data_IF_591818611010
#
_entry.id   IF_591818611010
#
_cell.length_a   1.000
_cell.length_b   1.000
_cell.length_c   1.000
_cell.angle_alpha   90.00
_cell.angle_beta   90.00
_cell.angle_gamma   90.00
#
_symmetry.space_group_name_H-M   'P 1'
#
loop_
_entity.id
_entity.type
_entity.pdbx_description
1 polymer ?
#
# COMPACT_ATOMS: atom_id res chain seq x y z
N UNK A 1 22.94 11.04 -15.08
CA UNK A 1 21.16 10.95 -15.14
C UNK A 1 20.78 9.25 -14.69
N UNK A 2 20.29 8.99 -13.67
CA UNK A 2 20.04 7.50 -13.66
C UNK A 2 18.58 7.52 -14.17
N UNK A 3 18.61 6.27 -15.27
CA UNK A 3 17.19 6.12 -15.45
C UNK A 3 16.30 5.54 -14.83
N UNK A 4 15.52 5.82 -14.39
CA UNK A 4 14.19 4.65 -13.46
C UNK A 4 14.01 3.91 -14.56
N UNK A 5 13.91 2.32 -14.65
CA UNK A 5 13.43 1.68 -15.08
C UNK A 5 11.97 1.18 -14.85
N UNK A 6 10.78 1.30 -15.09
CA UNK A 6 9.66 0.66 -14.59
C UNK A 6 9.28 -0.96 -14.40
N UNK A 7 9.78 -1.65 -13.61
CA UNK A 7 9.71 -2.75 -13.66
C UNK A 7 8.26 -3.33 -14.42
N UNK A 8 8.60 -4.65 -15.38
CA UNK A 8 7.57 -5.51 -15.83
C UNK A 8 6.18 -5.80 -14.77
N UNK A 9 5.27 -5.88 -15.10
CA UNK A 9 4.10 -6.58 -14.29
C UNK A 9 3.44 -7.51 -15.37
N UNK A 10 3.47 -8.36 -14.07
CA UNK A 10 3.24 -9.84 -15.18
C UNK A 10 1.68 -10.16 -15.28
N UNK A 11 0.83 -9.66 -13.98
CA UNK A 11 0.06 -9.98 -13.93
C UNK A 11 -1.12 -9.16 -14.58
N UNK A 12 -2.52 -9.92 -15.11
CA UNK A 12 -3.37 -8.48 -16.22
C UNK A 12 -3.73 -8.09 -14.97
N UNK A 13 -3.77 -6.66 -15.62
CA UNK A 13 -4.93 -5.04 -14.55
C UNK A 13 -5.88 -5.03 -15.57
N UNK A 14 -6.95 -4.95 -14.93
CA UNK A 14 -8.31 -4.47 -14.86
C UNK A 14 -8.74 -3.50 -14.03
N UNK A 15 -8.99 -2.09 -14.74
CA UNK A 15 -9.81 -1.12 -14.31
C UNK A 15 -11.24 -2.01 -13.71
N UNK A 16 -11.56 -1.89 -12.61
CA UNK A 16 -12.94 -2.29 -12.19
C UNK A 16 -13.46 -1.21 -10.81
N UNK A 17 -13.63 -0.34 -10.89
CA UNK A 17 -14.22 0.38 -9.62
C UNK A 17 -15.25 -0.11 -8.48
N UNK A 18 -15.97 -0.48 -9.44
CA UNK A 18 -17.00 -1.39 -8.98
C UNK A 18 -16.54 -2.44 -7.94
N UNK A 19 -16.24 -3.35 -8.58
CA UNK A 19 -15.66 -4.26 -7.76
C UNK A 19 -14.77 -4.08 -6.53
N UNK A 20 -13.70 -3.04 -6.38
CA UNK A 20 -12.80 -2.42 -5.57
C UNK A 20 -14.06 -2.02 -4.40
N UNK A 21 -15.11 -1.21 -4.71
CA UNK A 21 -15.98 -0.51 -3.89
C UNK A 21 -16.99 -1.20 -3.25
N UNK A 22 -17.39 -2.23 -4.14
CA UNK A 22 -18.10 -3.37 -3.15
C UNK A 22 -17.34 -4.49 -2.60
N UNK A 23 -16.19 -4.17 -2.32
CA UNK A 23 -15.66 -5.27 -1.05
C UNK A 23 -15.04 -3.90 -0.41
N UNK A 24 -15.31 -3.19 -0.83
CA UNK A 24 -14.86 -1.49 0.53
C UNK A 24 -12.94 -2.02 0.37
N UNK A 25 -12.60 -1.99 -0.62
CA UNK A 25 -11.08 -2.14 -0.90
C UNK A 25 -10.57 -0.78 -1.95
N UNK A 26 -9.56 -0.19 -1.78
CA UNK A 26 -8.93 1.51 -2.25
C UNK A 26 -7.91 0.97 -2.72
N UNK A 27 -7.37 1.85 -4.32
CA UNK A 27 -6.87 0.79 -4.74
C UNK A 27 -6.47 0.25 -5.98
N UNK A 28 -6.12 -1.12 -5.22
CA UNK A 28 -5.86 -2.01 -6.07
C UNK A 28 -6.18 -3.23 -4.89
N UNK A 29 -6.73 -3.97 -5.80
CA UNK A 29 -6.89 -5.36 -5.38
C UNK A 29 -6.74 -6.59 -6.12
N UNK A 30 -6.19 -7.80 -6.26
CA UNK A 30 -6.35 -9.00 -6.68
C UNK A 30 -7.23 -10.18 -5.74
N UNK A 31 -7.60 -11.07 -7.25
CA UNK A 31 -8.12 -12.64 -7.08
C UNK A 31 -6.64 -13.58 -6.95
N UNK A 32 -5.73 -13.11 -7.16
CA UNK A 32 -4.69 -14.29 -6.94
C UNK A 32 -4.33 -14.70 -8.50
N UNK A 33 -5.23 -13.85 -9.56
CA UNK A 33 -4.92 -14.30 -10.87
C UNK A 33 -5.07 -12.64 -11.65
N UNK A 34 -5.27 -11.87 -11.17
CA UNK A 34 -5.62 -10.54 -11.86
C UNK A 34 -5.24 -9.26 -11.00
N UNK A 35 -5.40 -8.51 -11.19
CA UNK A 35 -4.94 -7.06 -10.77
C UNK A 35 -6.36 -6.34 -11.02
N UNK A 36 -6.86 -5.90 -10.03
CA UNK A 36 -8.21 -4.67 -10.58
C UNK A 36 -7.96 -3.49 -9.12
N UNK A 37 -7.97 -2.31 -10.61
CA UNK A 37 -7.76 -0.86 -10.03
C UNK A 37 -8.91 -0.23 -10.27
N UNK A 38 -9.02 0.85 -9.36
CA UNK A 38 -10.17 1.71 -9.09
C UNK A 38 -9.54 3.69 -9.78
N UNK A 39 -10.51 4.00 -9.42
CA UNK A 39 -10.39 5.72 -10.11
C UNK A 39 -9.14 6.11 -9.51
N UNK A 40 -9.00 6.23 -8.01
CA UNK A 40 -8.03 6.84 -7.24
C UNK A 40 -6.73 6.25 -7.42
N UNK A 41 -6.56 5.29 -7.85
CA UNK A 41 -5.47 5.02 -8.33
C UNK A 41 -4.71 5.45 -9.97
N UNK A 42 -5.90 5.66 -10.20
CA UNK A 42 -5.22 6.15 -12.15
C UNK A 42 -5.00 7.83 -11.41
N UNK A 43 -5.17 8.15 -10.46
CA UNK A 43 -4.63 9.36 -10.40
C UNK A 43 -3.93 9.33 -9.36
N UNK A 44 -3.06 8.37 -8.70
CA UNK A 44 -1.96 8.32 -8.68
C UNK A 44 -0.48 8.27 -8.64
N UNK A 45 0.43 9.28 -8.74
CA UNK A 45 1.36 9.58 -9.54
C UNK A 45 2.18 7.89 -9.97
N UNK A 46 3.35 8.40 -11.20
CA UNK A 46 3.39 6.28 -11.21
C UNK A 46 4.20 5.67 -10.72
N UNK A 47 5.18 6.31 -10.09
CA UNK A 47 5.45 5.56 -8.78
C UNK A 47 4.90 4.89 -7.74
N UNK A 48 3.81 5.03 -7.46
CA UNK A 48 2.81 5.11 -6.62
C UNK A 48 1.60 3.80 -7.22
N UNK A 49 1.76 3.94 -8.57
CA UNK A 49 0.89 2.89 -9.59
C UNK A 49 1.78 1.80 -9.36
N UNK A 50 3.25 1.92 -10.06
CA UNK A 50 4.43 0.96 -9.85
C UNK A 50 4.27 0.09 -8.52
N UNK A 51 4.49 0.61 -7.73
CA UNK A 51 4.33 0.09 -6.51
C UNK A 51 3.15 -0.42 -6.13
N UNK A 52 2.13 -0.04 -5.86
CA UNK A 52 0.72 -0.93 -5.60
C UNK A 52 0.38 -2.18 -6.59
N UNK A 53 1.03 -2.03 -7.96
CA UNK A 53 0.77 -3.26 -9.01
C UNK A 53 2.01 -4.32 -8.49
N UNK A 54 3.22 -4.11 -8.06
CA UNK A 54 4.00 -4.93 -7.64
C UNK A 54 3.72 -5.19 -6.08
N UNK A 55 3.17 -4.67 -5.15
CA UNK A 55 2.65 -5.31 -3.86
C UNK A 55 1.24 -6.46 -4.40
N UNK A 56 0.52 -5.98 -5.32
CA UNK A 56 -0.30 -7.15 -5.69
C UNK A 56 0.26 -8.39 -6.57
N UNK A 57 1.43 -8.27 -7.22
CA UNK A 57 2.00 -9.26 -7.88
C UNK A 57 2.76 -9.94 -6.74
N UNK A 58 3.39 -9.14 -6.02
CA UNK A 58 3.32 -10.15 -4.32
C UNK A 58 3.11 -10.92 -3.98
N UNK A 59 1.71 -10.54 -3.70
CA UNK A 59 0.14 -11.59 -3.36
C UNK A 59 0.01 -12.77 -3.91
N UNK A 60 0.03 -12.23 -5.47
CA UNK A 60 0.06 -13.45 -6.35
C UNK A 60 1.06 -14.41 -6.34
N UNK A 61 2.21 -13.94 -6.12
CA UNK A 61 3.58 -14.81 -6.15
C UNK A 61 3.64 -15.92 -5.02
N UNK A 62 3.20 -14.68 -3.76
CA UNK A 62 3.21 -15.58 -2.19
C UNK A 62 2.04 -16.38 -2.14
N UNK A 63 0.96 -16.35 -3.00
CA UNK A 63 0.17 -16.97 -3.26
C UNK A 63 -1.10 -17.09 -1.47
N UNK A 64 -1.19 -15.63 -1.44
CA UNK A 64 -1.67 -15.38 -0.09
C UNK A 64 -3.30 -15.50 -0.35
N UNK A 65 -3.79 -15.62 0.57
CA UNK A 65 -5.35 -15.68 0.61
C UNK A 65 -6.16 -14.48 0.57
N UNK A 66 -7.46 -14.28 0.26
CA UNK A 66 -8.21 -13.27 0.10
C UNK A 66 -8.24 -12.19 1.56
N UNK A 67 -8.50 -12.96 2.40
CA UNK A 67 -7.88 -12.15 3.49
C UNK A 67 -6.98 -12.39 4.18
N UNK A 68 -6.15 -11.29 4.53
CA UNK A 68 -4.64 -11.06 4.40
C UNK A 68 -4.82 -10.29 5.81
N UNK A 69 -3.34 -10.53 6.57
CA UNK A 69 -2.48 -10.04 8.08
C UNK A 69 -1.55 -9.03 7.49
N UNK A 70 -1.42 -8.29 8.60
CA UNK A 70 0.28 -7.25 8.32
C UNK A 70 1.19 -8.21 7.87
N UNK A 71 1.80 -9.63 8.35
CA UNK A 71 2.79 -9.80 7.88
C UNK A 71 2.71 -10.26 6.15
N UNK A 72 1.95 -10.51 5.89
CA UNK A 72 1.52 -10.65 4.41
C UNK A 72 1.09 -9.61 3.75
N UNK A 73 0.94 -8.75 4.41
CA UNK A 73 1.05 -6.77 3.45
C UNK A 73 2.56 -6.58 3.23
N UNK A 74 3.48 -6.83 4.64
CA UNK A 74 4.70 -7.00 4.65
C UNK A 74 5.84 -7.22 3.71
N UNK A 75 5.40 -8.96 3.55
CA UNK A 75 5.56 -9.71 2.38
C UNK A 75 5.25 -9.20 1.24
N UNK A 76 4.41 -8.43 0.75
CA UNK A 76 4.09 -7.73 -0.51
C UNK A 76 4.76 -6.77 -0.63
N UNK A 77 4.80 -5.67 0.78
CA UNK A 77 5.90 -4.80 0.53
C UNK A 77 7.38 -4.84 0.03
N UNK A 78 7.93 -5.96 0.87
CA UNK A 78 9.13 -6.85 0.36
C UNK A 78 9.34 -6.96 -0.87
N UNK A 79 8.24 -7.71 -1.67
CA UNK A 79 8.28 -7.95 -3.11
C UNK A 79 8.75 -6.86 -3.97
N UNK A 80 8.06 -5.88 -3.14
CA UNK A 80 8.18 -4.41 -3.80
C UNK A 80 9.34 -3.88 -3.81
N UNK A 81 9.83 -3.51 -2.85
CA UNK A 81 11.33 -3.02 -2.34
C UNK A 81 12.32 -3.82 -3.37
N UNK A 82 12.24 -5.05 -3.47
CA UNK A 82 13.16 -5.93 -4.41
C UNK A 82 12.87 -5.53 -6.28
N UNK A 83 11.85 -5.34 -6.08
CA UNK A 83 11.78 -5.03 -7.90
C UNK A 83 11.50 -3.46 -8.16
N UNK A 84 11.84 -2.58 -7.29
CA UNK A 84 11.53 -0.97 -7.59
C UNK A 84 13.07 -0.74 -7.06
N UNK A 85 12.79 -0.32 -5.65
CA UNK A 85 14.16 0.04 -4.18
C UNK A 85 13.34 0.86 -2.95
N UNK A 86 13.59 0.42 -1.99
CA UNK A 86 13.63 0.62 -0.53
C UNK A 86 13.12 1.92 -0.65
N UNK A 87 13.84 3.10 -1.03
CA UNK A 87 13.63 4.47 -1.86
C UNK A 87 12.42 4.92 -1.86
N UNK A 88 11.69 4.24 -3.01
CA UNK A 88 10.72 4.53 -3.91
C UNK A 88 9.14 4.14 -3.27
N UNK A 89 9.66 2.57 -2.22
CA UNK A 89 8.78 2.43 -1.84
C UNK A 89 8.03 2.99 -0.86
N UNK A 90 8.97 3.39 0.58
CA UNK A 90 8.67 4.55 1.24
C UNK A 90 8.24 5.71 0.97
N UNK A 91 8.59 6.20 -0.64
CA UNK A 91 7.37 7.31 -1.21
C UNK A 91 6.36 6.96 -1.13
N UNK A 92 6.34 5.95 -1.63
CA UNK A 92 4.74 5.63 -2.56
C UNK A 92 3.60 5.52 -0.98
N UNK A 93 4.58 4.66 0.09
CA UNK A 93 3.66 4.43 1.46
C UNK A 93 3.20 5.83 1.71
N UNK A 94 4.08 6.70 1.68
CA UNK A 94 3.75 8.06 2.54
C UNK A 94 2.96 9.20 1.73
N UNK A 95 3.09 8.68 0.46
CA UNK A 95 1.98 9.61 -0.57
C UNK A 95 0.48 8.78 -0.05
N UNK A 96 0.95 7.88 -0.35
CA UNK A 96 -0.94 6.91 -0.06
C UNK A 96 -1.33 7.31 1.12
N UNK A 97 -0.06 7.31 2.81
CA UNK A 97 -0.72 7.86 3.91
C UNK A 97 -1.31 8.77 3.86
N UNK A 98 -0.48 9.85 3.35
CA UNK A 98 -1.16 11.02 3.23
C UNK A 98 -2.48 11.71 2.84
N UNK A 99 -2.76 10.92 1.55
CA UNK A 99 -3.91 11.09 0.25
C UNK A 99 -5.07 10.65 1.48
N UNK A 100 -4.59 9.33 2.51
CA UNK A 100 -5.64 8.56 3.15
C UNK A 100 -6.29 9.29 4.44
N UNK A 101 -5.06 10.08 5.09
CA UNK A 101 -5.44 10.80 5.95
C UNK A 101 -6.70 12.33 5.96
N UNK A 102 -7.42 12.20 4.97
CA UNK A 102 -8.47 12.97 4.85
C UNK A 102 -9.77 12.14 4.06
N UNK A 103 -9.28 10.79 3.68
CA UNK A 103 -10.05 9.71 3.23
C UNK A 103 -10.75 8.31 4.20
N UNK A 104 -9.73 8.45 4.72
CA UNK A 104 -9.96 7.02 5.80
C UNK A 104 -8.71 6.94 6.53
N UNK A 105 -8.82 7.74 7.48
CA UNK A 105 -7.42 7.53 8.81
C UNK A 105 -7.13 6.05 8.98
N UNK A 106 -8.04 5.26 8.97
CA UNK A 106 -7.80 3.94 9.42
C UNK A 106 -6.92 3.27 8.20
N UNK A 107 -6.82 3.65 7.29
CA UNK A 107 -6.04 3.20 6.17
C UNK A 107 -5.10 4.12 6.25
N UNK A 108 -4.73 5.25 6.56
CA UNK A 108 -3.42 6.03 6.76
C UNK A 108 -2.83 5.06 7.65
N UNK A 109 -3.64 4.77 8.68
CA UNK A 109 -2.62 4.21 9.94
C UNK A 109 -1.86 2.99 10.00
N UNK A 110 -2.83 2.37 9.09
CA UNK A 110 -1.62 0.63 8.83
C UNK A 110 -0.67 0.88 7.54
N UNK A 111 -1.06 2.22 6.63
CA UNK A 111 0.48 2.64 6.03
C UNK A 111 1.56 3.31 6.93
N UNK A 112 0.89 3.89 7.78
CA UNK A 112 1.99 4.46 8.97
C UNK A 112 3.33 3.18 9.35
N UNK A 113 2.15 1.99 10.35
CA UNK A 113 3.10 1.06 11.05
C UNK A 113 3.50 0.59 9.37
N UNK A 114 2.90 -0.17 8.43
CA UNK A 114 3.94 -0.72 7.04
C UNK A 114 5.17 -0.16 7.08
N UNK A 115 4.91 1.68 6.67
CA UNK A 115 6.27 2.26 6.59
C UNK A 115 7.59 2.14 8.16
N UNK A 116 6.98 1.93 8.83
CA UNK A 116 7.63 1.92 10.19
C UNK A 116 8.53 0.44 10.00
N UNK A 117 7.81 -0.64 9.40
CA UNK A 117 8.18 -2.16 9.42
C UNK A 117 9.44 -2.04 8.14
N UNK A 118 9.16 -1.49 7.23
CA UNK A 118 10.10 -1.30 6.17
C UNK A 118 11.08 -0.12 6.46
N UNK A 119 11.62 0.05 7.96
CA UNK A 119 12.55 1.14 8.52
C UNK A 119 12.62 2.12 8.32
N UNK A 120 11.41 2.82 7.82
CA UNK A 120 11.56 4.56 7.33
C UNK A 120 11.50 5.01 9.10
N UNK A 121 12.66 5.45 9.11
CA UNK A 121 13.32 6.06 10.66
C UNK A 121 12.08 7.56 11.38
N UNK A 122 11.80 7.94 10.56
CA UNK A 122 10.94 9.11 10.69
C UNK A 122 9.45 8.17 10.94
N UNK A 123 9.43 7.55 10.78
CA UNK A 123 7.60 6.82 11.16
C UNK A 123 7.31 6.65 12.63
N UNK A 124 9.27 6.44 13.13
CA UNK A 124 8.91 6.69 14.79
C UNK A 124 8.57 7.94 15.43
N UNK A 125 8.50 8.78 15.24
CA UNK A 125 8.15 10.50 15.26
C UNK A 125 7.12 10.60 14.89
N UNK A 126 6.04 9.90 13.89
CA UNK A 126 4.99 10.02 13.32
C UNK A 126 3.63 9.79 13.91
N UNK A 127 2.29 10.28 14.07
CA UNK A 127 1.18 9.82 14.31
C UNK A 127 -0.32 10.23 13.73
N UNK A 128 -0.88 9.68 13.82
CA UNK A 128 -2.48 9.47 13.44
C UNK A 128 -3.32 10.43 14.21
N UNK A 129 -4.30 11.68 13.37
CA UNK A 129 -5.21 11.95 14.37
C UNK A 129 -6.70 11.07 13.82
N UNK A 130 -7.00 10.75 14.96
CA UNK A 130 -9.00 10.06 14.45
C UNK A 130 -9.63 11.58 14.70
N UNK A 131 -10.94 11.39 14.20
CA UNK A 131 -11.86 12.36 14.08
C UNK A 131 -12.24 12.66 15.65
N UNK A 132 -11.77 11.78 16.35
CA UNK A 132 -12.27 12.25 17.98
C UNK A 132 -11.25 13.01 18.38
N UNK A 133 -10.40 13.69 17.82
CA UNK A 133 -9.03 14.42 18.16
C UNK A 133 -8.13 13.04 19.00
N UNK A 134 -7.77 12.06 19.14
CA UNK A 134 -6.90 11.60 19.77
C UNK A 134 -5.59 11.19 18.87
N UNK A 135 -4.92 10.64 19.48
CA UNK A 135 -3.71 10.76 18.63
C UNK A 135 -2.98 9.16 18.78
N UNK A 136 -2.52 8.49 17.81
CA UNK A 136 -2.07 7.04 17.26
C UNK A 136 -1.09 6.99 16.39
N UNK A 137 0.42 6.71 18.03
CA UNK A 137 1.36 6.39 16.86
C UNK A 137 1.42 4.98 16.60
N UNK A 138 2.71 4.85 16.21
CA UNK A 138 3.12 3.66 15.69
C UNK A 138 2.84 2.05 16.26
N UNK A 139 3.05 2.47 17.49
CA UNK A 139 2.76 1.30 18.77
C UNK A 139 1.23 1.28 19.07
N UNK A 140 0.74 2.28 19.11
CA UNK A 140 -0.75 2.43 19.76
C UNK A 140 -1.50 1.64 18.31
N UNK A 141 -1.33 1.89 16.80
CA UNK A 141 -1.97 1.31 15.77
C UNK A 141 -1.79 0.12 15.53
N UNK A 142 -0.43 -0.37 16.01
CA UNK A 142 -0.38 -2.16 15.81
C UNK A 142 -0.50 -2.85 16.99
N UNK A 143 -1.62 -2.80 17.70
CA UNK A 143 -2.26 -3.01 18.98
C UNK A 143 -4.05 -3.23 17.81
N UNK A 144 -3.59 -2.86 17.08
CA UNK A 144 -5.33 -3.03 16.54
C UNK A 144 -5.33 -3.83 15.16
N UNK A 145 -3.87 -3.95 14.69
CA UNK A 145 -4.11 -4.53 13.36
C UNK A 145 -3.76 -6.04 13.65
#
# INVERSE_FOLDING_TARGET
MKTFRTPTIKATVNYDPALLKSNHIYLAATDNEKIYVDDLFQQMPLYVRTYLLLHEEGHIIAGHPHKRNLDQELEADSYAVKKMSRILVHKALLHIMKVFMSIDWTVAAEYMVRLSDLGYAKAKTMYIIAPNGLKFDVEAIRKYL
#
